data_IF_760647357724
#
_entry.id   IF_760647357724
#
_cell.length_a   1.000
_cell.length_b   1.000
_cell.length_c   1.000
_cell.angle_alpha   90.00
_cell.angle_beta   90.00
_cell.angle_gamma   90.00
#
_symmetry.space_group_name_H-M   'P 1'
#
loop_
_entity.id
_entity.type
_entity.pdbx_description
1 polymer ?
#
# COMPACT_ATOMS: atom_id res chain seq x y z
N UNK A 1 -12.21 -13.05 -8.97
CA UNK A 1 -11.01 -13.28 -9.10
C UNK A 1 -11.41 -14.73 -7.79
N UNK A 2 -10.46 -15.85 -7.72
CA UNK A 2 -10.00 -16.36 -6.53
C UNK A 2 -8.83 -15.91 -5.60
N UNK A 3 -9.33 -16.26 -4.34
CA UNK A 3 -8.29 -16.04 -2.98
C UNK A 3 -6.87 -16.59 -3.37
N UNK A 4 -5.70 -15.99 -3.46
CA UNK A 4 -4.30 -16.56 -3.55
C UNK A 4 -3.93 -17.36 -1.69
N UNK A 5 -4.03 -18.31 -1.39
CA UNK A 5 -3.33 -18.44 -0.30
C UNK A 5 -1.78 -18.63 0.08
N UNK A 6 -0.91 -18.76 -1.43
CA UNK A 6 -0.12 -18.66 -1.38
C UNK A 6 1.10 -18.29 -1.16
N UNK A 7 0.20 -16.87 -1.95
CA UNK A 7 1.37 -15.71 -1.80
C UNK A 7 1.56 -14.98 -0.46
N UNK A 8 2.70 -15.36 -0.35
CA UNK A 8 3.42 -14.79 1.18
C UNK A 8 4.06 -13.13 1.30
N UNK A 9 4.62 -12.67 0.49
CA UNK A 9 5.40 -11.53 0.18
C UNK A 9 4.71 -10.68 -1.20
N UNK A 10 4.49 -9.35 -1.33
CA UNK A 10 4.22 -8.51 -2.03
C UNK A 10 4.90 -7.24 -2.31
N UNK A 11 5.69 -6.69 -3.40
CA UNK A 11 7.04 -5.73 -3.17
C UNK A 11 5.56 -4.82 -4.39
N UNK A 12 5.34 -3.50 -3.86
CA UNK A 12 4.62 -2.97 -4.75
C UNK A 12 5.42 -1.43 -4.75
N UNK A 13 6.34 -0.91 -5.37
CA UNK A 13 7.10 0.22 -5.14
C UNK A 13 6.88 1.45 -6.56
N UNK A 14 6.49 2.70 -5.93
CA UNK A 14 6.77 4.05 -6.92
C UNK A 14 6.12 2.55 -8.17
N UNK A 15 3.93 2.65 -7.68
CA UNK A 15 3.44 1.90 -8.78
C UNK A 15 2.49 3.59 -9.10
N UNK A 16 2.67 3.64 -10.55
CA UNK A 16 1.94 4.61 -11.10
C UNK A 16 0.21 3.99 -11.88
N UNK A 17 -0.63 3.58 -11.16
CA UNK A 17 -1.61 3.64 -11.61
C UNK A 17 -2.07 4.89 -12.41
N UNK A 18 -2.96 4.56 -13.64
CA UNK A 18 -3.83 4.74 -14.78
C UNK A 18 -5.17 4.83 -14.95
N UNK A 19 -5.88 5.39 -15.84
CA UNK A 19 -7.22 5.19 -15.84
C UNK A 19 -7.62 6.06 -16.85
N UNK A 20 -8.51 6.17 -17.25
CA UNK A 20 -9.53 7.08 -18.56
C UNK A 20 -8.43 7.23 -19.83
N UNK A 21 -7.98 6.13 -19.99
CA UNK A 21 -7.35 6.09 -21.12
C UNK A 21 -7.99 6.26 -22.81
N UNK A 22 -7.56 7.36 -22.77
CA UNK A 22 -8.13 8.00 -24.48
C UNK A 22 -7.14 8.14 -25.61
N UNK A 23 -7.16 7.25 -26.70
CA UNK A 23 -6.51 7.20 -27.71
C UNK A 23 -6.96 8.12 -29.21
N UNK A 24 -6.42 8.83 -29.48
CA UNK A 24 -6.82 9.72 -30.93
C UNK A 24 -5.75 9.44 -31.97
N UNK A 25 -6.16 9.37 -33.12
CA UNK A 25 -5.26 9.68 -34.32
C UNK A 25 -5.89 10.22 -35.22
N UNK A 26 -4.87 11.40 -35.72
CA UNK A 26 -5.67 12.57 -36.90
C UNK A 26 -4.65 12.67 -38.01
N UNK A 27 -4.44 12.64 -38.98
CA UNK A 27 -3.40 13.03 -39.83
C UNK A 27 -2.22 12.16 -39.97
N UNK A 28 -2.37 11.23 -39.42
CA UNK A 28 -0.89 10.10 -38.66
C UNK A 28 -0.28 10.78 -37.47
N UNK A 29 -1.09 11.44 -36.85
CA UNK A 29 -0.57 11.65 -35.56
C UNK A 29 -1.10 10.82 -34.67
N UNK A 30 -0.45 10.43 -33.23
CA UNK A 30 -1.66 9.31 -32.31
C UNK A 30 -1.05 10.11 -30.84
N UNK A 31 -2.42 10.46 -30.20
CA UNK A 31 -2.16 11.12 -29.20
C UNK A 31 -3.08 10.42 -28.01
N UNK A 32 -2.07 10.57 -26.95
CA UNK A 32 -2.60 9.17 -25.91
C UNK A 32 -2.62 10.24 -24.26
N UNK A 33 -4.27 9.77 -23.80
CA UNK A 33 -4.61 10.60 -22.58
C UNK A 33 -4.68 9.78 -21.22
N UNK A 34 -4.77 10.27 -20.72
CA UNK A 34 -4.74 9.16 -19.22
C UNK A 34 -4.57 9.94 -17.66
N UNK A 35 -5.35 9.67 -17.06
CA UNK A 35 -5.55 10.23 -15.94
C UNK A 35 -4.66 9.19 -14.79
N UNK A 36 -3.43 9.95 -13.67
CA UNK A 36 -3.21 9.58 -12.46
C UNK A 36 -4.13 9.01 -11.74
N UNK A 37 -3.98 7.60 -11.11
CA UNK A 37 -4.65 7.73 -10.16
C UNK A 37 -3.77 7.21 -8.21
N UNK A 38 -4.46 7.21 -7.12
CA UNK A 38 -3.44 7.04 -6.49
C UNK A 38 -3.81 5.97 -5.74
N UNK A 39 -2.62 4.59 -5.29
CA UNK A 39 -3.10 3.77 -5.01
C UNK A 39 -4.26 2.78 -3.93
N UNK A 40 -3.91 4.05 -2.72
CA UNK A 40 -4.67 4.20 -1.49
C UNK A 40 -5.99 3.68 -2.00
N UNK A 41 -6.87 4.21 -3.23
CA UNK A 41 -7.93 4.37 -3.98
C UNK A 41 -8.29 2.44 -4.61
N UNK A 42 -7.22 2.36 -4.16
CA UNK A 42 -6.96 1.10 -5.48
C UNK A 42 -6.63 -0.35 -4.58
N UNK A 43 -6.74 -0.04 -2.99
CA UNK A 43 -5.69 -1.32 -2.53
C UNK A 43 -7.18 -2.88 -2.31
N UNK A 44 -8.29 -2.54 -2.62
CA UNK A 44 -9.40 -3.73 -2.45
C UNK A 44 -8.66 -5.15 -2.58
N UNK A 45 -7.71 -5.51 -3.46
CA UNK A 45 -7.02 -6.53 -3.87
C UNK A 45 -6.28 -7.09 -2.76
N UNK A 46 -5.88 -6.40 -2.25
CA UNK A 46 -4.97 -6.95 -0.77
C UNK A 46 -5.74 -8.20 -0.50
N UNK A 47 -7.07 -8.11 -0.19
CA UNK A 47 -8.02 -9.01 0.47
C UNK A 47 -8.21 -10.55 -0.17
N UNK A 48 -7.61 -10.84 -0.80
CA UNK A 48 -7.25 -11.56 -2.11
C UNK A 48 -5.65 -12.53 -1.81
N UNK A 49 -5.18 -11.59 -0.66
CA UNK A 49 -4.01 -12.61 -0.07
C UNK A 49 -3.73 -12.58 1.27
N UNK A 50 -4.90 -13.11 1.76
CA UNK A 50 -5.52 -13.53 3.50
C UNK A 50 -4.21 -14.11 3.86
N UNK A 51 -2.78 -14.80 3.14
CA UNK A 51 -1.44 -15.39 4.12
C UNK A 51 -0.68 -14.20 3.97
N UNK A 52 -1.24 -13.00 3.38
CA UNK A 52 0.47 -12.39 3.13
C UNK A 52 1.30 -11.88 4.41
N UNK A 53 2.45 -11.53 4.52
CA UNK A 53 3.30 -12.00 5.67
C UNK A 53 4.41 -10.61 5.39
N UNK A 54 4.54 -9.99 4.47
CA UNK A 54 5.38 -9.02 4.04
C UNK A 54 4.80 -8.43 2.88
N UNK A 55 4.80 -7.37 2.98
CA UNK A 55 3.99 -6.29 2.01
C UNK A 55 4.78 -4.85 2.60
N UNK A 56 5.12 -4.43 1.03
CA UNK A 56 5.92 -3.12 0.64
C UNK A 56 5.12 -2.00 -0.04
N UNK A 57 5.69 -0.86 0.25
CA UNK A 57 4.33 -0.10 -0.88
C UNK A 57 5.02 1.50 -0.98
N UNK A 58 6.20 1.22 -0.45
CA UNK A 58 7.47 2.75 -0.57
C UNK A 58 7.27 3.22 -1.98
N UNK A 59 7.22 4.52 -1.79
CA UNK A 59 6.89 5.31 -2.98
C UNK A 59 6.02 5.33 -3.76
N UNK A 60 4.14 5.35 -2.99
CA UNK A 60 3.27 5.04 -3.92
C UNK A 60 1.98 6.63 -3.15
N UNK A 61 2.52 7.80 -2.24
CA UNK A 61 1.54 8.52 -2.21
C UNK A 61 0.88 8.45 -1.45
N UNK A 62 0.41 6.80 -0.72
CA UNK A 62 -0.58 6.77 0.09
C UNK A 62 -0.87 7.53 1.35
N UNK A 63 -1.83 7.84 1.38
CA UNK A 63 -2.68 8.69 2.33
C UNK A 63 -3.62 7.96 3.32
N UNK A 64 -3.91 6.76 3.26
CA UNK A 64 -4.76 5.62 3.65
C UNK A 64 -3.95 4.51 3.69
N UNK A 65 -3.97 4.04 4.92
CA UNK A 65 -3.86 2.66 4.94
C UNK A 65 -4.88 1.45 5.77
N UNK A 66 -6.03 1.63 5.47
CA UNK A 66 -7.02 0.90 6.16
C UNK A 66 -7.27 -0.67 5.80
N UNK A 67 -6.28 -0.64 4.64
CA UNK A 67 -6.66 -2.58 4.06
C UNK A 67 -5.33 -3.13 5.54
N UNK A 68 -4.85 -2.42 5.86
CA UNK A 68 -3.59 -3.16 6.69
C UNK A 68 -4.46 -4.05 7.90
N UNK A 69 -5.58 -3.25 8.63
CA UNK A 69 -6.59 -3.76 9.52
C UNK A 69 -7.14 -5.42 9.18
N UNK A 70 -6.95 -5.39 7.93
CA UNK A 70 -7.33 -6.33 7.32
C UNK A 70 -6.28 -7.93 7.26
N UNK A 71 -5.18 -7.55 6.96
CA UNK A 71 -3.74 -8.22 6.92
C UNK A 71 -3.57 -8.72 7.96
N UNK A 72 -4.39 -9.52 9.00
CA UNK A 72 -3.96 -10.21 10.61
C UNK A 72 -2.94 -10.88 10.22
N UNK A 73 -2.34 -11.61 9.21
CA UNK A 73 -0.85 -12.49 9.16
C UNK A 73 0.39 -11.72 8.66
N UNK A 74 0.20 -10.28 8.48
CA UNK A 74 1.35 -9.37 8.12
C UNK A 74 2.54 -9.50 9.51
N UNK A 75 3.64 -9.26 9.17
CA UNK A 75 4.45 -9.62 10.20
C UNK A 75 5.51 -8.30 9.78
N UNK A 76 5.72 -7.64 8.65
CA UNK A 76 6.52 -6.83 7.60
C UNK A 76 5.99 -5.98 6.96
N UNK A 77 5.40 -4.44 7.18
CA UNK A 77 4.97 -3.60 6.86
C UNK A 77 6.38 -1.95 6.05
N UNK A 78 6.59 -2.58 4.75
CA UNK A 78 7.31 -1.04 4.27
C UNK A 78 5.99 0.20 4.03
N UNK A 79 6.06 0.98 4.20
CA UNK A 79 5.61 2.38 4.01
C UNK A 79 6.28 3.78 3.25
N UNK A 80 7.69 3.84 3.33
CA UNK A 80 8.79 4.93 3.32
C UNK A 80 8.33 5.73 2.04
N UNK A 81 8.63 6.81 2.12
CA UNK A 81 8.18 7.87 0.98
C UNK A 81 6.57 7.81 0.64
N UNK A 82 5.40 8.23 1.73
CA UNK A 82 4.06 8.38 1.52
C UNK A 82 3.68 9.61 1.79
N UNK A 83 2.84 9.87 2.33
CA UNK A 83 1.59 10.89 2.52
C UNK A 83 0.76 10.07 3.98
N UNK A 84 1.20 9.59 4.69
CA UNK A 84 0.11 8.74 5.80
C UNK A 84 0.95 9.54 6.99
N UNK A 85 -0.89 10.16 7.45
CA UNK A 85 -0.33 10.65 8.64
C UNK A 85 -1.26 9.97 10.01
N UNK A 86 -1.92 8.76 9.65
CA UNK A 86 -2.64 8.48 10.92
C UNK A 86 -2.15 6.96 10.61
N UNK A 87 -2.24 6.20 11.99
CA UNK A 87 -1.83 4.32 11.75
C UNK A 87 -2.65 4.05 12.77
N UNK A 88 -3.65 4.35 13.07
CA UNK A 88 -5.15 3.65 13.87
C UNK A 88 -5.15 2.65 12.70
N UNK A 89 -5.16 2.16 11.80
CA UNK A 89 -5.63 1.23 11.25
C UNK A 89 -4.65 -0.05 11.62
N UNK A 90 -3.22 0.22 12.02
CA UNK A 90 -2.44 -0.97 12.32
C UNK A 90 -2.55 -1.32 13.81
N UNK A 91 -2.89 -0.85 14.71
CA UNK A 91 -3.37 -1.09 15.80
C UNK A 91 -4.27 -2.45 16.09
N UNK A 92 -4.84 -3.36 15.26
CA UNK A 92 -4.86 -4.53 15.16
C UNK A 92 -4.17 -5.71 14.76
N UNK A 93 -2.59 -5.11 14.21
CA UNK A 93 -1.89 -5.95 13.56
C UNK A 93 -0.81 -6.34 14.73
N UNK A 94 -1.61 -7.03 15.08
CA UNK A 94 -1.08 -8.33 16.55
C UNK A 94 0.35 -9.11 15.93
N UNK A 95 0.57 -9.27 14.69
CA UNK A 95 1.68 -10.02 14.40
C UNK A 95 2.77 -8.91 13.50
N UNK A 96 2.83 -7.87 13.55
CA UNK A 96 3.41 -6.89 12.89
C UNK A 96 4.95 -6.91 14.15
N UNK A 97 5.76 -7.26 13.03
CA UNK A 97 7.10 -6.78 13.89
C UNK A 97 7.82 -6.15 13.57
N UNK A 98 8.14 -5.97 12.05
CA UNK A 98 9.02 -4.51 11.48
C UNK A 98 7.95 -3.65 10.59
N UNK A 99 7.97 -2.33 10.62
CA UNK A 99 7.35 -1.28 10.30
C UNK A 99 8.25 0.18 9.60
N UNK A 100 8.21 0.24 8.74
CA UNK A 100 8.90 1.80 7.67
C UNK A 100 8.35 2.27 7.79
N UNK A 101 7.84 3.62 8.39
CA UNK A 101 7.62 4.54 8.19
C UNK A 101 7.97 6.10 8.22
N UNK A 102 9.57 5.80 7.07
CA UNK A 102 10.23 7.25 6.72
C UNK A 102 9.69 7.62 5.80
N UNK A 103 9.83 8.92 6.20
CA UNK A 103 9.25 9.86 4.79
C UNK A 103 7.75 9.67 5.14
N UNK A 104 7.12 9.55 5.91
CA UNK A 104 5.66 10.42 6.19
C UNK A 104 5.45 11.15 6.98
N UNK A 105 4.62 12.06 7.44
CA UNK A 105 3.94 12.80 8.21
C UNK A 105 3.22 12.41 9.33
N UNK A 106 3.93 11.49 10.12
CA UNK A 106 3.16 10.89 10.90
C UNK A 106 3.45 11.83 12.34
N UNK A 107 2.40 12.00 12.97
CA UNK A 107 2.00 12.31 13.74
C UNK A 107 2.46 11.28 15.48
N UNK A 108 1.85 10.68 15.65
CA UNK A 108 1.94 9.30 16.53
C UNK A 108 2.52 7.86 15.94
N UNK A 109 2.72 7.30 16.70
CA UNK A 109 3.02 6.23 16.63
C UNK A 109 1.82 4.97 16.98
N UNK A 110 1.69 3.91 16.49
CA UNK A 110 0.64 3.07 16.69
C UNK A 110 0.79 2.11 17.49
N UNK A 111 -0.83 1.56 17.90
CA UNK A 111 -0.71 0.48 19.64
C UNK A 111 -0.23 -0.78 18.78
N UNK A 112 1.06 -0.65 18.45
CA UNK A 112 1.51 -2.27 17.78
C UNK A 112 1.80 -2.77 18.92
N UNK A 113 2.17 -4.33 19.37
CA UNK A 113 2.56 -5.15 20.35
C UNK A 113 4.24 -4.81 20.52
N UNK A 114 4.75 -4.63 21.60
CA UNK A 114 6.03 -4.06 22.33
C UNK A 114 7.31 -4.91 21.34
N UNK A 115 7.20 -5.31 20.56
CA UNK A 115 8.50 -6.32 20.05
C UNK A 115 8.87 -4.96 18.64
N UNK A 116 7.72 -4.47 18.35
CA UNK A 116 8.20 -3.94 17.05
C UNK A 116 8.77 -2.87 16.51
N UNK A 117 9.74 -3.01 15.93
CA UNK A 117 10.77 -2.48 15.10
C UNK A 117 10.00 -1.58 14.38
N UNK A 118 10.37 -0.01 14.77
CA UNK A 118 9.75 1.19 13.51
C UNK A 118 11.04 2.08 13.17
N UNK A 119 10.94 1.99 12.30
CA UNK A 119 11.72 2.94 11.31
C UNK A 119 10.48 3.97 11.34
N UNK A 120 11.31 5.43 11.55
CA UNK A 120 10.35 6.50 10.91
C UNK A 120 11.43 8.14 10.94
#
# INVERSE_FOLDING_TARGET
MRENGSLKKLGLKEIGLKENFHVEVYSGMMDVWYDDVPLDGHTDFLKLYPNLEELFLDGNQLTDIRFASELKKLTRLGLGNNYVTDLTPLNQAESLRYLDIRQNPVNSLPEVGGETEILR
#
